data_IF_480134586232
#
_entry.id   IF_480134586232
#
_cell.length_a   1.000
_cell.length_b   1.000
_cell.length_c   1.000
_cell.angle_alpha   90.00
_cell.angle_beta   90.00
_cell.angle_gamma   90.00
#
_symmetry.space_group_name_H-M   'P 1'
#
loop_
_entity.id
_entity.type
_entity.pdbx_description
1 polymer ?
#
# COMPACT_ATOMS: atom_id res chain seq x y z
N UNK A 1 27.35 3.89 -30.76
CA UNK A 1 26.38 3.94 -30.20
C UNK A 1 27.09 4.80 -29.04
N UNK A 2 26.49 5.64 -27.94
CA UNK A 2 27.29 6.31 -26.38
C UNK A 2 27.43 4.94 -25.37
N UNK A 3 27.97 4.99 -24.67
CA UNK A 3 28.08 4.12 -23.31
C UNK A 3 27.15 5.10 -22.36
N UNK A 4 26.24 4.74 -21.40
CA UNK A 4 25.79 5.57 -20.70
C UNK A 4 26.36 5.04 -19.56
N UNK A 5 27.29 4.99 -18.48
CA UNK A 5 27.60 5.00 -17.08
C UNK A 5 27.33 6.20 -16.35
N UNK A 6 26.02 6.00 -15.28
CA UNK A 6 26.26 7.03 -14.63
C UNK A 6 27.32 7.44 -13.47
N UNK A 7 26.90 8.61 -13.55
CA UNK A 7 28.00 9.21 -12.44
C UNK A 7 27.19 9.64 -11.01
N UNK A 8 27.68 8.19 -10.19
CA UNK A 8 27.57 8.44 -9.34
C UNK A 8 28.60 7.78 -8.20
N UNK A 9 28.31 8.07 -6.66
CA UNK A 9 29.44 7.32 -6.15
C UNK A 9 29.42 6.05 -6.00
N UNK A 10 30.52 5.59 -5.39
CA UNK A 10 30.86 4.26 -5.60
C UNK A 10 29.83 3.66 -4.33
N UNK A 11 29.63 3.99 -3.67
CA UNK A 11 28.60 3.97 -2.73
C UNK A 11 27.28 3.64 -3.29
N UNK A 12 26.72 4.49 -3.40
CA UNK A 12 25.48 4.48 -4.26
C UNK A 12 25.51 3.48 -5.81
N UNK A 13 26.53 2.97 -6.18
CA UNK A 13 26.40 1.79 -7.46
C UNK A 13 26.76 0.74 -6.80
N UNK A 14 27.38 0.63 -5.64
CA UNK A 14 27.32 -0.64 -4.90
C UNK A 14 25.38 -0.95 -4.21
N UNK A 15 24.75 -0.41 -3.62
CA UNK A 15 23.74 -0.75 -3.24
C UNK A 15 22.98 -1.17 -4.21
N UNK A 16 22.84 0.26 -5.23
CA UNK A 16 22.11 -0.08 -6.70
C UNK A 16 21.84 -1.96 -7.23
N UNK A 17 23.71 -1.93 -7.65
CA UNK A 17 24.09 -3.45 -8.03
C UNK A 17 23.71 -4.91 -6.63
N UNK A 18 23.87 -4.36 -5.55
CA UNK A 18 23.21 -5.36 -4.64
C UNK A 18 21.95 -5.59 -4.32
N UNK A 19 21.14 -4.61 -4.48
CA UNK A 19 19.50 -4.37 -4.81
C UNK A 19 19.33 -5.76 -6.02
N UNK A 20 20.35 -4.91 -6.74
CA UNK A 20 19.57 -5.44 -8.21
C UNK A 20 20.04 -7.11 -8.30
N UNK A 21 21.08 -7.26 -7.49
CA UNK A 21 21.59 -9.09 -7.25
C UNK A 21 20.80 -9.84 -6.64
N UNK A 22 20.30 -8.99 -5.55
CA UNK A 22 19.53 -9.52 -3.99
C UNK A 22 17.46 -10.07 -5.12
N UNK A 23 17.14 -9.05 -6.17
CA UNK A 23 15.88 -9.24 -7.17
C UNK A 23 16.71 -10.36 -8.16
N UNK A 24 17.27 -10.65 -8.50
CA UNK A 24 17.84 -12.07 -9.40
C UNK A 24 17.92 -12.88 -8.87
N UNK A 25 19.11 -12.96 -7.34
CA UNK A 25 18.83 -14.45 -6.64
C UNK A 25 17.02 -14.73 -6.43
N UNK A 26 16.41 -13.82 -6.17
CA UNK A 26 14.65 -14.14 -5.88
C UNK A 26 13.99 -14.55 -7.03
N UNK A 27 14.34 -14.17 -8.06
CA UNK A 27 13.79 -14.48 -9.15
C UNK A 27 14.46 -16.07 -9.50
N UNK A 28 15.34 -16.43 -9.11
CA UNK A 28 16.26 -17.64 -9.57
C UNK A 28 15.82 -18.92 -9.17
N UNK A 29 14.88 -18.66 -7.60
CA UNK A 29 14.54 -19.46 -6.91
C UNK A 29 13.66 -20.59 -7.30
N UNK A 30 12.39 -20.35 -8.18
CA UNK A 30 11.82 -21.79 -8.58
C UNK A 30 11.84 -21.90 -9.99
N UNK A 31 11.88 -22.94 -10.28
CA UNK A 31 10.98 -23.71 -11.55
C UNK A 31 9.54 -23.97 -11.68
N UNK A 32 9.32 -23.15 -12.53
CA UNK A 32 8.05 -22.77 -12.77
C UNK A 32 6.52 -24.06 -12.38
N UNK A 33 5.95 -23.56 -11.25
CA UNK A 33 4.96 -24.93 -11.13
C UNK A 33 4.26 -24.91 -12.47
N UNK A 34 3.48 -26.19 -12.47
CA UNK A 34 2.94 -26.79 -13.45
C UNK A 34 1.25 -25.76 -13.77
N UNK A 35 1.14 -25.43 -12.96
CA UNK A 35 0.29 -23.92 -12.96
C UNK A 35 -0.21 -23.02 -13.21
N UNK A 36 1.02 -22.52 -13.15
CA UNK A 36 1.69 -21.21 -14.42
C UNK A 36 1.19 -21.19 -15.60
N UNK A 37 1.39 -22.51 -16.16
CA UNK A 37 0.75 -21.98 -17.57
C UNK A 37 -0.37 -22.13 -18.12
N UNK A 38 -1.42 -22.51 -16.96
CA UNK A 38 -2.82 -22.52 -17.14
C UNK A 38 -3.50 -21.19 -17.00
N UNK A 39 -2.85 -20.82 -15.75
CA UNK A 39 -3.13 -19.49 -15.28
C UNK A 39 -3.12 -18.04 -16.01
N UNK A 40 -1.91 -18.17 -16.94
CA UNK A 40 -1.41 -16.92 -17.44
C UNK A 40 -2.83 -16.50 -18.78
N UNK A 41 -3.19 -17.80 -19.36
CA UNK A 41 -4.09 -17.24 -20.28
C UNK A 41 -5.61 -17.02 -19.43
N UNK A 42 -5.45 -16.64 -18.23
CA UNK A 42 -7.19 -16.66 -17.84
C UNK A 42 -7.02 -15.37 -16.84
N UNK A 43 -5.78 -14.64 -16.37
CA UNK A 43 -5.78 -13.38 -15.53
C UNK A 43 -4.94 -12.36 -16.37
N UNK A 44 -5.70 -10.92 -16.04
CA UNK A 44 -4.88 -9.97 -16.53
C UNK A 44 -3.71 -9.80 -16.30
N UNK A 45 -2.60 -9.24 -16.79
CA UNK A 45 -1.40 -8.90 -16.21
C UNK A 45 -1.34 -7.96 -15.32
N UNK A 46 -2.48 -7.32 -14.86
CA UNK A 46 -2.41 -6.27 -13.79
C UNK A 46 -2.47 -6.81 -12.43
N UNK A 47 -2.90 -8.25 -11.91
CA UNK A 47 -3.40 -8.98 -10.67
C UNK A 47 -2.43 -10.05 -10.30
N UNK A 48 -1.04 -9.27 -10.02
CA UNK A 48 -0.14 -10.27 -9.17
C UNK A 48 -0.47 -10.48 -7.42
N UNK A 49 -0.43 -11.46 -7.00
CA UNK A 49 -0.92 -11.27 -5.57
C UNK A 49 -0.20 -12.28 -4.91
N UNK A 50 0.61 -11.90 -4.32
CA UNK A 50 1.30 -12.47 -2.95
C UNK A 50 2.14 -11.06 -2.40
N UNK A 51 2.27 -11.54 -0.86
CA UNK A 51 3.22 -10.35 -0.16
C UNK A 51 4.73 -10.27 -0.33
N UNK A 52 5.22 -10.84 -1.26
CA UNK A 52 6.83 -11.03 -2.25
C UNK A 52 6.42 -9.49 -2.51
N UNK A 53 8.03 -9.03 -2.50
CA UNK A 53 8.58 -8.22 -3.41
C UNK A 53 8.02 -8.16 -4.14
N UNK A 54 7.84 -7.03 -4.88
CA UNK A 54 7.17 -7.25 -6.65
C UNK A 54 8.44 -8.13 -7.31
N UNK A 55 8.89 -9.28 -7.41
CA UNK A 55 9.85 -9.83 -7.43
C UNK A 55 9.43 -11.60 -7.76
N UNK A 56 7.91 -12.20 -7.56
CA UNK A 56 7.48 -12.59 -8.50
C UNK A 56 7.99 -12.49 -10.19
N UNK A 57 8.46 -13.24 -10.82
CA UNK A 57 8.88 -13.53 -12.29
C UNK A 57 8.13 -12.70 -13.12
N UNK A 58 6.88 -11.65 -12.91
CA UNK A 58 6.27 -10.75 -13.58
C UNK A 58 5.89 -9.52 -13.39
N UNK A 59 6.54 -9.05 -12.55
CA UNK A 59 6.32 -7.71 -11.60
C UNK A 59 7.41 -6.88 -12.77
N UNK A 60 6.42 -5.84 -13.42
CA UNK A 60 7.61 -4.71 -14.14
C UNK A 60 8.41 -3.95 -13.07
N UNK A 61 9.72 -3.49 -14.09
CA UNK A 61 10.46 -3.11 -13.45
C UNK A 61 10.41 -1.75 -12.80
N UNK A 62 9.57 -1.14 -13.47
CA UNK A 62 8.90 0.13 -13.22
C UNK A 62 7.98 0.19 -11.58
N UNK A 63 6.92 -1.15 -11.56
CA UNK A 63 6.11 -1.22 -10.32
C UNK A 63 7.19 -1.66 -8.85
N UNK A 64 8.46 -2.44 -9.27
CA UNK A 64 9.53 -2.66 -8.73
C UNK A 64 10.08 -1.62 -8.11
N UNK A 65 10.39 -0.99 -8.67
CA UNK A 65 11.41 0.69 -8.45
C UNK A 65 10.47 1.83 -7.60
N UNK A 66 8.75 1.65 -7.99
CA UNK A 66 7.97 2.10 -6.91
C UNK A 66 7.52 1.67 -5.92
N UNK A 67 7.58 0.35 -5.46
CA UNK A 67 7.72 -0.32 -4.43
C UNK A 67 8.89 0.07 -3.51
N UNK A 68 10.00 -0.19 -4.15
CA UNK A 68 11.78 0.68 -3.20
C UNK A 68 12.38 1.85 -3.28
N UNK A 69 11.78 2.81 -4.26
CA UNK A 69 11.92 4.28 -4.33
C UNK A 69 10.55 4.98 -4.11
N UNK A 70 10.65 5.02 -2.23
CA UNK A 70 9.65 6.37 -2.24
C UNK A 70 9.27 7.55 -3.48
N UNK A 71 8.57 8.25 -3.30
CA UNK A 71 7.97 9.25 -4.48
C UNK A 71 8.68 8.97 -5.72
N UNK A 72 8.85 7.75 -6.40
CA UNK A 72 9.05 7.80 -7.59
C UNK A 72 8.15 7.74 -8.48
N UNK A 73 7.86 8.37 -9.66
CA UNK A 73 6.83 8.15 -10.76
C UNK A 73 7.25 7.79 -11.80
N UNK A 74 6.70 6.24 -12.13
CA UNK A 74 7.27 6.46 -13.77
C UNK A 74 6.55 7.10 -14.70
N UNK A 75 5.47 7.57 -14.52
CA UNK A 75 4.67 8.25 -15.18
C UNK A 75 4.95 9.64 -16.00
N UNK A 76 6.04 10.38 -15.11
CA UNK A 76 6.70 12.03 -14.72
C UNK A 76 7.16 11.84 -16.22
N UNK A 77 7.18 13.36 -16.55
CA UNK A 77 7.91 13.89 -17.70
C UNK A 77 9.14 13.41 -17.61
N UNK A 78 9.69 13.18 -19.17
CA UNK A 78 10.83 12.58 -19.47
C UNK A 78 11.79 14.40 -19.76
N UNK A 79 13.06 13.65 -19.00
CA UNK A 79 14.04 14.55 -19.21
C UNK A 79 14.35 15.00 -20.65
N UNK A 80 14.24 13.56 -21.02
CA UNK A 80 15.13 13.76 -22.53
C UNK A 80 14.22 12.70 -23.49
N UNK A 81 14.41 12.96 -25.08
CA UNK A 81 13.52 12.00 -25.79
C UNK A 81 14.39 10.54 -25.59
N UNK A 82 13.40 9.44 -26.38
CA UNK A 82 14.51 8.34 -25.92
C UNK A 82 16.27 8.66 -27.15
N UNK A 83 17.16 8.13 -27.31
CA UNK A 83 18.18 7.94 -27.82
C UNK A 83 18.68 6.59 -27.85
N UNK A 84 19.29 6.18 -28.82
CA UNK A 84 20.33 4.78 -28.66
C UNK A 84 21.32 4.80 -27.99
N UNK A 85 21.61 3.71 -27.41
CA UNK A 85 22.70 3.65 -25.79
C UNK A 85 22.94 2.49 -25.85
N UNK A 86 24.26 2.05 -24.75
CA UNK A 86 24.66 0.67 -24.03
C UNK A 86 24.44 1.45 -22.72
N UNK A 87 23.94 0.67 -22.16
CA UNK A 87 23.77 0.20 -20.57
C UNK A 87 24.38 -0.65 -19.76
N UNK A 88 25.06 -0.42 -18.57
CA UNK A 88 25.92 -1.78 -18.28
C UNK A 88 24.24 -2.12 -17.54
N UNK A 89 24.30 -4.11 -18.38
CA UNK A 89 24.19 -4.72 -17.33
C UNK A 89 23.46 -5.08 -16.34
N UNK A 90 24.57 -4.93 -15.32
CA UNK A 90 24.63 -5.09 -13.56
C UNK A 90 23.84 -4.06 -13.03
N UNK A 91 23.73 -2.81 -13.66
CA UNK A 91 22.89 -1.83 -13.32
C UNK A 91 21.60 -1.63 -13.62
N UNK A 92 20.67 -2.43 -14.51
CA UNK A 92 19.78 -2.63 -15.41
C UNK A 92 18.81 -3.29 -14.12
N UNK A 93 17.55 -3.03 -13.88
CA UNK A 93 16.17 -3.76 -13.44
C UNK A 93 15.34 -4.13 -14.70
N UNK A 94 15.51 -5.46 -14.86
CA UNK A 94 14.91 -6.40 -15.63
C UNK A 94 13.40 -7.24 -14.51
N UNK A 95 13.10 -7.57 -15.77
CA UNK A 95 12.12 -9.07 -15.34
C UNK A 95 12.81 -10.65 -15.76
N UNK A 96 12.72 -11.84 -15.10
CA UNK A 96 13.15 -12.71 -16.06
C UNK A 96 11.87 -13.96 -15.98
N UNK A 97 11.19 -13.82 -16.94
CA UNK A 97 9.65 -14.87 -17.14
C UNK A 97 10.39 -15.58 -18.21
N UNK A 98 11.41 -14.77 -18.73
CA UNK A 98 11.23 -15.68 -20.09
C UNK A 98 12.77 -15.64 -20.27
N UNK A 99 13.53 -16.50 -21.08
CA UNK A 99 14.64 -17.03 -21.62
C UNK A 99 15.75 -17.78 -20.77
N UNK A 100 15.46 -18.63 -20.10
CA UNK A 100 16.71 -19.42 -19.83
C UNK A 100 17.09 -20.46 -20.48
N UNK A 101 18.14 -21.20 -20.23
CA UNK A 101 18.89 -21.91 -21.32
C UNK A 101 17.99 -22.95 -22.56
N UNK A 102 16.84 -23.59 -21.66
CA UNK A 102 15.95 -23.90 -22.03
C UNK A 102 14.94 -23.61 -22.98
N UNK A 103 14.60 -22.18 -22.96
CA UNK A 103 13.66 -21.49 -23.59
C UNK A 103 14.23 -20.30 -24.37
N UNK A 104 14.87 -20.22 -25.27
CA UNK A 104 15.57 -19.49 -26.47
C UNK A 104 14.62 -18.86 -27.47
N UNK A 105 15.08 -17.71 -27.90
CA UNK A 105 14.08 -16.80 -28.79
C UNK A 105 13.88 -18.04 -29.80
N UNK A 106 12.63 -17.44 -30.50
CA UNK A 106 12.48 -18.38 -32.17
C UNK A 106 13.43 -17.56 -32.83
N UNK A 107 14.16 -18.16 -33.25
CA UNK A 107 15.61 -17.54 -34.38
C UNK A 107 17.11 -17.34 -33.69
N UNK A 108 16.87 -17.70 -32.70
CA UNK A 108 18.48 -17.50 -31.78
C UNK A 108 18.44 -18.72 -30.95
N UNK A 109 18.07 -19.99 -31.28
CA UNK A 109 17.83 -20.88 -31.13
C UNK A 109 19.05 -22.17 -30.72
N UNK A 110 19.74 -21.76 -31.74
CA UNK A 110 21.19 -22.38 -32.07
C UNK A 110 21.76 -22.59 -31.15
N UNK A 111 22.53 -21.56 -30.46
CA UNK A 111 23.01 -21.52 -29.41
C UNK A 111 22.99 -20.08 -28.35
N UNK A 112 23.73 -21.05 -26.79
CA UNK A 112 23.34 -19.58 -26.43
C UNK A 112 24.29 -18.65 -26.55
N UNK A 113 25.06 -18.15 -27.30
CA UNK A 113 25.98 -17.13 -28.10
C UNK A 113 25.17 -16.61 -29.12
N UNK A 114 24.73 -17.39 -29.76
CA UNK A 114 23.43 -16.80 -30.98
C UNK A 114 22.37 -16.02 -30.30
N UNK A 115 21.91 -16.20 -29.32
CA UNK A 115 21.44 -15.65 -28.73
C UNK A 115 21.54 -14.75 -27.73
N UNK A 116 22.82 -14.51 -27.45
CA UNK A 116 23.74 -12.96 -27.04
C UNK A 116 24.03 -12.22 -28.32
N UNK A 117 24.58 -12.98 -29.14
CA UNK A 117 24.26 -11.92 -30.34
C UNK A 117 23.27 -11.07 -30.60
N UNK A 118 22.58 -11.58 -30.79
CA UNK A 118 21.69 -11.12 -31.03
C UNK A 118 20.54 -10.25 -30.22
N UNK A 119 20.96 -10.22 -28.79
CA UNK A 119 20.32 -9.32 -27.96
C UNK A 119 21.07 -7.92 -27.83
N UNK A 120 22.56 -8.55 -28.43
CA UNK A 120 23.47 -6.94 -28.19
C UNK A 120 23.60 -6.46 -29.77
N UNK A 121 22.77 -6.73 -30.70
CA UNK A 121 23.09 -6.15 -32.11
C UNK A 121 22.67 -5.01 -31.66
N UNK A 122 23.10 -3.43 -32.27
CA UNK A 122 22.67 -2.69 -32.44
C UNK A 122 21.15 -1.70 -32.62
N UNK A 123 20.59 -2.99 -33.30
CA UNK A 123 19.79 -2.64 -33.80
C UNK A 123 18.33 -2.68 -32.79
N UNK A 124 18.63 -3.25 -31.92
CA UNK A 124 17.81 -3.13 -30.80
C UNK A 124 18.34 -1.83 -29.61
N UNK A 125 18.84 -0.81 -30.55
CA UNK A 125 18.62 0.46 -29.76
C UNK A 125 18.18 1.41 -30.98
N UNK A 126 17.32 1.07 -32.32
CA UNK A 126 17.02 1.33 -33.01
C UNK A 126 15.38 1.52 -33.35
N UNK A 127 14.68 1.53 -32.41
CA UNK A 127 13.18 1.52 -32.48
C UNK A 127 12.12 0.12 -33.21
N UNK A 128 13.30 -0.69 -33.21
CA UNK A 128 12.54 -2.05 -33.96
C UNK A 128 12.13 -2.53 -33.14
N UNK A 129 11.61 -3.89 -33.69
CA UNK A 129 10.50 -4.83 -33.19
C UNK A 129 11.30 -5.37 -32.04
N UNK A 130 13.15 -5.04 -32.58
CA UNK A 130 14.23 -6.20 -31.33
C UNK A 130 14.25 -5.07 -30.48
N UNK A 131 13.66 -3.63 -30.01
CA UNK A 131 14.64 -2.94 -29.27
C UNK A 131 13.90 -3.04 -27.66
N UNK A 132 14.95 -3.04 -27.51
CA UNK A 132 14.60 -2.81 -25.44
C UNK A 132 14.58 -1.32 -25.35
N UNK A 133 13.96 -1.14 -24.68
CA UNK A 133 13.17 0.46 -23.93
C UNK A 133 14.12 0.69 -22.10
N UNK A 134 15.01 1.16 -22.50
CA UNK A 134 15.17 1.42 -20.91
C UNK A 134 15.20 2.85 -20.60
N UNK A 135 14.76 3.42 -19.48
CA UNK A 135 14.86 4.56 -18.50
C UNK A 135 15.64 4.51 -17.54
N UNK A 136 16.33 5.59 -17.70
CA UNK A 136 17.88 5.98 -16.65
C UNK A 136 16.80 6.85 -15.62
N UNK A 137 16.96 6.76 -13.83
CA UNK A 137 16.66 7.48 -13.17
C UNK A 137 17.99 8.31 -12.30
N UNK A 138 17.43 9.46 -13.26
CA UNK A 138 19.24 10.19 -13.31
C UNK A 138 19.88 10.11 -12.22
N UNK A 139 19.34 10.87 -10.99
CA UNK A 139 20.14 10.94 -9.90
C UNK A 139 20.91 9.59 -9.09
N UNK A 140 19.80 8.89 -9.34
CA UNK A 140 19.82 7.66 -8.65
C UNK A 140 20.85 6.87 -9.41
N UNK A 141 20.92 6.62 -10.84
CA UNK A 141 21.93 6.25 -11.20
C UNK A 141 21.60 3.99 -11.51
N UNK A 142 19.84 4.41 -11.52
CA UNK A 142 19.45 2.90 -11.73
C UNK A 142 18.77 3.14 -13.06
N UNK A 143 18.87 1.86 -13.70
CA UNK A 143 18.18 1.73 -15.08
C UNK A 143 16.93 0.88 -14.61
N UNK A 144 15.64 0.96 -15.59
CA UNK A 144 14.96 0.35 -15.71
C UNK A 144 14.01 -0.18 -17.20
N UNK A 145 14.18 -1.48 -17.33
CA UNK A 145 13.12 -1.70 -18.45
C UNK A 145 11.80 -0.89 -18.38
N UNK A 146 11.65 -0.30 -19.72
CA UNK A 146 10.06 0.04 -19.77
C UNK A 146 9.77 -0.48 -21.02
N UNK A 147 8.66 -1.76 -20.86
CA UNK A 147 8.01 -2.98 -21.43
C UNK A 147 9.21 -3.73 -22.32
N UNK A 148 9.24 -3.67 -23.73
CA UNK A 148 10.02 -4.48 -24.06
C UNK A 148 11.70 -4.55 -24.25
N UNK A 149 12.05 -5.87 -24.27
CA UNK A 149 13.25 -6.17 -23.58
C UNK A 149 13.57 -6.69 -22.33
N UNK A 150 12.90 -6.67 -21.36
CA UNK A 150 12.80 -6.38 -20.01
C UNK A 150 13.38 -8.31 -19.65
N UNK A 151 13.20 -8.79 -20.13
CA UNK A 151 13.26 -10.33 -20.09
C UNK A 151 14.94 -10.74 -20.31
N UNK A 152 15.59 -10.05 -21.62
CA UNK A 152 16.45 -10.51 -21.94
C UNK A 152 18.32 -9.91 -20.54
N UNK A 153 17.59 -8.89 -19.89
CA UNK A 153 18.28 -8.34 -18.45
C UNK A 153 18.82 -9.99 -18.14
N UNK A 154 18.03 -10.20 -17.13
CA UNK A 154 18.32 -11.33 -16.55
C UNK A 154 19.57 -12.69 -17.93
N UNK A 155 19.25 -12.58 -18.57
CA UNK A 155 19.84 -13.85 -19.56
C UNK A 155 21.38 -13.35 -19.68
N UNK A 156 21.28 -11.68 -20.21
CA UNK A 156 22.83 -11.10 -20.45
C UNK A 156 23.71 -11.17 -19.07
N UNK A 157 23.23 -10.71 -17.97
CA UNK A 157 23.64 -10.79 -16.80
C UNK A 157 24.15 -11.97 -16.31
N UNK A 158 23.22 -13.21 -16.73
CA UNK A 158 23.97 -14.60 -16.57
C UNK A 158 24.84 -15.17 -16.92
N UNK A 159 25.35 -14.71 -18.33
CA UNK A 159 26.24 -14.78 -19.52
C UNK A 159 27.22 -13.81 -19.60
N UNK A 160 27.55 -13.07 -18.66
CA UNK A 160 28.25 -12.27 -18.12
C UNK A 160 28.61 -11.17 -18.97
N UNK A 161 27.73 -10.65 -19.98
CA UNK A 161 27.41 -9.77 -20.83
C UNK A 161 27.73 -8.49 -20.09
N UNK A 162 28.49 -7.14 -20.44
CA UNK A 162 28.50 -6.16 -19.39
C UNK A 162 27.70 -4.71 -19.49
N UNK A 163 27.53 -5.00 -21.26
CA UNK A 163 26.93 -4.05 -21.61
C UNK A 163 25.81 -4.60 -22.53
N UNK A 164 24.40 -3.99 -22.47
CA UNK A 164 23.62 -3.92 -23.14
C UNK A 164 22.69 -2.81 -24.09
N UNK A 165 22.85 -3.19 -25.43
CA UNK A 165 21.92 -1.76 -25.97
C UNK A 165 20.46 -1.45 -26.23
N UNK A 166 19.99 -0.36 -26.26
CA UNK A 166 18.69 -0.02 -26.13
C UNK A 166 18.49 1.13 -26.58
N UNK A 167 17.02 1.75 -26.88
CA UNK A 167 16.77 3.53 -27.06
C UNK A 167 16.62 3.78 -25.30
N UNK A 168 17.35 4.24 -25.27
CA UNK A 168 17.08 5.25 -23.57
C UNK A 168 16.45 6.63 -23.42
N UNK A 169 15.95 6.61 -22.07
CA UNK A 169 14.92 7.60 -21.91
C UNK A 169 15.35 8.00 -20.33
N UNK A 170 15.28 9.28 -19.77
CA UNK A 170 16.09 9.98 -18.85
C UNK A 170 14.63 10.37 -17.54
N UNK A 171 14.48 10.33 -16.63
CA UNK A 171 13.78 10.57 -15.57
C UNK A 171 14.67 11.30 -14.41
N UNK A 172 13.54 12.65 -13.76
CA UNK A 172 14.35 13.23 -12.83
C UNK A 172 13.90 11.73 -11.27
N UNK A 173 14.44 12.55 -10.45
CA UNK A 173 14.04 12.06 -9.01
C UNK A 173 13.84 13.24 -7.97
N UNK A 174 13.48 13.35 -6.50
CA UNK A 174 13.61 14.16 -6.04
C UNK A 174 15.19 13.96 -5.58
N UNK A 175 15.63 15.54 -5.31
CA UNK A 175 17.05 15.86 -4.96
C UNK A 175 17.27 15.04 -3.40
N UNK A 176 18.16 14.53 -3.10
CA UNK A 176 18.50 14.13 -1.44
C UNK A 176 18.01 14.41 -0.45
N UNK A 177 18.41 16.55 -0.46
CA UNK A 177 18.06 17.19 0.75
C UNK A 177 16.76 17.45 1.03
N UNK A 178 15.76 16.94 0.07
CA UNK A 178 14.05 17.06 0.07
C UNK A 178 13.53 15.74 0.46
N UNK A 179 14.42 14.82 1.10
CA UNK A 179 13.80 13.72 1.29
C UNK A 179 14.35 13.43 2.98
N UNK A 180 13.77 12.81 3.46
CA UNK A 180 14.00 12.15 4.91
C UNK A 180 13.69 11.39 5.26
N UNK A 181 14.63 10.18 5.52
CA UNK A 181 14.51 9.05 6.05
C UNK A 181 13.69 8.83 8.11
N UNK A 182 12.44 8.48 8.32
CA UNK A 182 12.34 8.57 9.52
C UNK A 182 11.70 7.19 10.14
N UNK A 183 12.09 6.48 11.44
CA UNK A 183 11.86 4.95 11.86
C UNK A 183 10.79 5.71 12.51
N UNK A 184 9.71 5.11 12.65
CA UNK A 184 8.30 5.30 13.63
C UNK A 184 8.38 4.10 14.31
N UNK A 185 8.13 4.00 15.55
CA UNK A 185 8.30 3.45 16.61
C UNK A 185 6.81 2.80 17.06
N UNK A 186 6.42 1.60 16.73
CA UNK A 186 4.83 0.81 17.00
C UNK A 186 4.61 -0.19 17.85
N UNK A 187 5.05 0.02 19.26
CA UNK A 187 5.50 -1.34 20.48
C UNK A 187 6.67 -1.62 20.32
N UNK A 188 6.96 -2.89 19.76
CA UNK A 188 8.17 -3.46 19.82
C UNK A 188 8.70 -3.50 18.19
N UNK A 189 7.24 -2.78 16.97
CA UNK A 189 7.51 -3.16 15.48
C UNK A 189 8.27 -1.89 15.27
N UNK A 190 9.27 -1.78 14.63
CA UNK A 190 9.83 -0.25 13.64
C UNK A 190 9.24 -0.54 12.18
N UNK A 191 8.77 0.18 11.91
CA UNK A 191 7.91 0.82 10.67
C UNK A 191 9.35 1.65 10.25
N UNK A 192 9.32 2.26 8.38
CA UNK A 192 9.89 3.21 8.11
C UNK A 192 9.07 4.00 7.30
N UNK A 193 8.98 5.48 7.08
CA UNK A 193 8.66 6.67 6.23
C UNK A 193 9.45 7.47 5.72
N UNK A 194 9.32 7.86 4.72
CA UNK A 194 10.09 8.73 3.81
C UNK A 194 9.66 10.01 3.88
N UNK A 195 9.75 11.38 4.22
CA UNK A 195 8.83 12.00 4.20
C UNK A 195 10.01 13.20 3.10
N UNK A 196 8.94 13.87 2.21
CA UNK A 196 9.09 14.47 1.11
C UNK A 196 9.12 16.15 1.45
N UNK A 197 9.89 17.36 1.53
CA UNK A 197 9.98 18.59 1.89
C UNK A 197 9.40 18.42 3.01
N UNK A 198 9.13 17.97 3.99
CA UNK A 198 8.53 18.24 5.89
C UNK A 198 6.99 18.05 5.28
N UNK A 199 6.27 17.68 4.47
CA UNK A 199 5.22 18.40 3.54
C UNK A 199 4.43 16.82 3.56
N UNK A 200 4.72 15.67 3.02
CA UNK A 200 4.41 14.61 2.01
C UNK A 200 4.95 13.34 2.74
N UNK A 201 4.43 12.03 3.45
CA UNK A 201 5.02 11.04 3.48
C UNK A 201 4.79 9.95 2.77
N UNK A 202 5.11 8.87 3.04
CA UNK A 202 5.02 7.43 2.25
C UNK A 202 5.63 6.22 3.48
N UNK A 203 4.82 5.28 3.04
CA UNK A 203 5.43 4.25 3.98
C UNK A 203 6.60 3.39 3.07
N UNK A 204 7.84 3.02 3.67
CA UNK A 204 8.91 1.90 3.09
C UNK A 204 8.36 0.82 3.56
N UNK A 205 8.44 0.04 2.83
CA UNK A 205 7.60 -1.30 2.91
C UNK A 205 9.29 -2.42 2.59
N UNK A 206 9.73 -2.07 2.54
CA UNK A 206 10.99 -3.05 1.81
C UNK A 206 12.08 -2.54 2.19
N UNK A 207 12.31 -1.76 4.03
CA UNK A 207 13.48 -0.71 4.14
C UNK A 207 15.30 -1.67 3.89
N UNK A 208 15.15 -2.91 4.06
CA UNK A 208 16.35 -3.94 3.60
C UNK A 208 16.68 -2.92 2.55
N UNK A 209 16.31 -2.96 0.89
CA UNK A 209 16.29 -2.49 -0.24
C UNK A 209 16.35 -1.18 -0.13
N UNK A 210 15.76 -0.46 0.30
CA UNK A 210 15.17 1.03 -0.02
C UNK A 210 16.32 2.27 0.78
N UNK A 211 16.05 1.87 2.32
CA UNK A 211 17.50 2.19 2.94
C UNK A 211 18.86 2.50 2.56
N UNK A 212 19.73 1.45 1.99
CA UNK A 212 21.01 1.23 1.41
C UNK A 212 21.21 1.92 0.30
N UNK A 213 20.00 1.98 -0.53
CA UNK A 213 20.00 3.28 -1.74
C UNK A 213 19.83 4.62 -1.12
N UNK A 214 18.95 4.92 -0.37
CA UNK A 214 18.36 5.99 -0.33
C UNK A 214 19.73 6.91 0.78
N UNK A 215 20.74 5.93 1.72
CA UNK A 215 21.55 6.73 2.28
C UNK A 215 22.45 7.13 1.10
N UNK A 216 23.23 5.93 0.65
CA UNK A 216 23.84 5.99 -0.46
C UNK A 216 23.93 7.07 -1.84
N UNK A 217 22.79 7.60 -1.94
CA UNK A 217 22.46 8.51 -2.34
C UNK A 217 22.30 9.93 -1.92
N UNK A 218 22.40 9.90 -0.18
CA UNK A 218 22.65 11.42 0.56
C UNK A 218 21.50 11.31 1.41
N UNK A 219 20.20 10.80 1.37
CA UNK A 219 19.19 10.41 2.13
C UNK A 219 19.49 10.85 3.76
N UNK A 220 19.16 11.92 4.47
CA UNK A 220 19.39 12.03 5.82
C UNK A 220 18.78 10.98 6.67
N UNK A 221 18.64 10.68 7.87
CA UNK A 221 18.14 10.26 8.75
C UNK A 221 17.74 10.81 10.05
N UNK A 222 16.49 11.14 10.11
CA UNK A 222 15.84 11.87 11.27
C UNK A 222 15.15 11.99 12.06
N UNK A 223 14.78 12.31 13.45
CA UNK A 223 14.28 12.19 14.27
C UNK A 223 12.88 12.68 13.78
N UNK A 224 11.35 12.12 14.44
CA UNK A 224 10.02 12.54 14.21
C UNK A 224 10.35 14.47 14.74
N UNK A 225 9.62 14.85 14.03
CA UNK A 225 9.51 16.11 13.53
C UNK A 225 8.40 16.54 15.03
N UNK A 226 8.71 17.36 15.91
CA UNK A 226 6.63 17.80 16.61
C UNK A 226 6.41 18.27 16.01
N UNK A 227 6.70 19.27 15.08
CA UNK A 227 5.66 20.16 14.03
C UNK A 227 5.30 19.36 12.90
N UNK A 228 5.34 17.89 12.71
CA UNK A 228 4.73 16.51 11.90
C UNK A 228 3.66 16.14 12.63
N UNK A 229 2.32 16.10 11.65
CA UNK A 229 1.00 15.16 12.56
C UNK A 229 1.68 14.04 13.23
N UNK A 230 1.08 13.89 14.73
CA UNK A 230 1.14 12.47 15.52
C UNK A 230 1.58 11.54 14.49
N UNK A 231 2.37 10.72 14.87
CA UNK A 231 3.20 9.38 14.74
C UNK A 231 1.93 8.02 14.33
N UNK A 232 1.42 8.44 15.07
CA UNK A 232 -0.31 7.09 15.52
C UNK A 232 -1.14 7.89 14.36
N UNK A 233 -1.29 8.76 13.69
CA UNK A 233 -2.54 9.33 12.70
C UNK A 233 -1.77 8.99 11.69
N UNK A 234 -0.51 9.26 11.09
CA UNK A 234 0.03 9.08 10.13
C UNK A 234 -0.29 7.22 9.67
N UNK A 235 0.67 6.97 10.90
CA UNK A 235 1.04 5.22 10.40
C UNK A 235 -1.04 4.79 10.43
N UNK A 236 -1.93 5.07 11.37
CA UNK A 236 -3.03 4.56 10.89
C UNK A 236 -3.60 5.09 9.81
N UNK A 237 -3.62 6.57 9.28
CA UNK A 237 -3.88 6.52 7.90
C UNK A 237 -3.32 5.60 6.65
N UNK A 238 -1.92 5.17 6.65
CA UNK A 238 -1.62 4.26 6.02
C UNK A 238 -1.85 2.80 5.88
N UNK A 239 -2.49 2.12 7.33
CA UNK A 239 -3.38 1.10 7.53
C UNK A 239 -4.47 1.34 6.47
N UNK A 240 -5.51 2.53 6.82
CA UNK A 240 -6.80 2.73 6.47
C UNK A 240 -6.54 2.54 5.20
N UNK A 241 -5.55 3.40 4.52
CA UNK A 241 -5.18 3.13 2.89
C UNK A 241 -4.58 1.81 2.12
N UNK A 242 -4.08 0.93 2.78
CA UNK A 242 -4.07 -0.41 2.52
C UNK A 242 -5.02 -1.50 2.67
N UNK A 243 -5.82 -0.94 3.67
CA UNK A 243 -7.94 -1.53 3.91
C UNK A 243 -8.38 -1.04 2.88
N UNK A 244 -7.92 -0.06 2.27
CA UNK A 244 -9.16 0.04 1.04
C UNK A 244 -8.88 0.39 -0.06
N UNK A 245 -7.58 -0.01 -0.08
CA UNK A 245 -6.93 -0.04 -1.34
C UNK A 245 -6.51 -1.81 -1.39
N UNK A 246 -7.62 -2.70 -2.26
CA UNK A 246 -7.71 -3.75 -2.21
C UNK A 246 -6.63 -5.01 -2.47
N UNK A 247 -6.55 -5.82 -1.44
CA UNK A 247 -5.63 -6.80 -0.95
C UNK A 247 -4.29 -7.22 -1.75
N UNK A 248 -4.32 -6.60 -3.31
CA UNK A 248 -3.97 -7.49 -4.40
C UNK A 248 -3.20 -6.01 -5.33
N UNK A 249 -2.96 -5.01 -4.45
CA UNK A 249 -2.20 -3.92 -4.92
C UNK A 249 -0.68 -3.66 -4.05
N UNK A 250 -0.13 -4.39 -4.25
CA UNK A 250 1.25 -4.38 -3.08
C UNK A 250 2.47 -2.67 -3.61
N UNK A 251 1.39 -1.82 -4.19
CA UNK A 251 1.77 -0.59 -4.54
C UNK A 251 2.52 0.62 -3.55
N UNK A 252 3.40 0.76 -3.43
CA UNK A 252 3.92 2.45 -2.31
C UNK A 252 2.41 2.77 -1.90
N UNK A 253 2.03 3.18 -0.41
CA UNK A 253 1.18 4.12 -0.35
C UNK A 253 0.99 5.14 -1.28
N UNK A 254 -0.21 5.70 -1.90
CA UNK A 254 -0.30 6.94 -1.88
C UNK A 254 0.34 8.19 -0.90
N UNK A 255 1.10 9.26 -1.52
CA UNK A 255 2.17 10.52 -0.43
C UNK A 255 0.81 10.80 0.24
N UNK A 256 0.38 10.45 1.77
CA UNK A 256 0.23 11.45 2.72
C UNK A 256 0.46 13.07 2.83
N UNK A 257 -0.32 13.75 2.65
CA UNK A 257 -0.35 15.44 3.25
C UNK A 257 -0.19 15.44 4.57
N UNK A 258 0.98 15.90 4.99
CA UNK A 258 0.58 16.25 6.44
C UNK A 258 -0.18 17.72 6.60
N UNK A 259 -0.71 18.78 6.05
CA UNK A 259 -1.72 19.75 6.09
C UNK A 259 -3.11 18.84 6.17
N UNK A 260 -3.60 17.99 5.38
CA UNK A 260 -4.30 17.39 5.11
C UNK A 260 -4.68 16.70 6.97
N UNK A 261 -3.19 15.68 7.39
CA UNK A 261 -3.67 15.10 8.41
C UNK A 261 -3.37 16.03 9.89
N UNK A 262 -3.10 16.97 9.90
CA UNK A 262 -3.12 17.68 10.42
C UNK A 262 -4.65 18.63 11.39
N UNK A 263 -4.88 19.05 9.46
CA UNK A 263 -6.48 19.28 10.03
C UNK A 263 -7.88 18.70 10.67
N UNK A 264 -7.36 17.45 9.98
CA UNK A 264 -8.38 16.43 10.67
C UNK A 264 -7.50 15.99 11.97
N UNK A 265 -7.17 15.81 12.60
CA UNK A 265 -6.06 16.30 13.90
C UNK A 265 -7.42 17.70 14.70
N UNK A 266 -7.03 18.71 14.24
CA UNK A 266 -7.29 19.80 14.57
C UNK A 266 -8.89 20.03 15.28
N UNK A 267 -9.51 19.22 13.75
CA UNK A 267 -11.05 19.11 13.86
C UNK A 267 -11.47 18.03 14.81
N UNK A 268 -10.52 16.94 15.13
CA UNK A 268 -10.90 15.74 15.91
C UNK A 268 -11.01 16.62 17.56
N UNK A 269 -9.76 17.30 17.81
CA UNK A 269 -9.80 18.04 18.75
C UNK A 269 -10.72 19.06 19.03
N UNK A 270 -11.10 19.89 18.38
CA UNK A 270 -12.58 20.87 18.46
C UNK A 270 -13.34 19.75 18.69
N UNK A 271 -14.15 18.22 17.85
CA UNK A 271 -15.32 17.53 18.41
C UNK A 271 -14.95 17.13 19.50
N UNK A 272 -13.76 16.61 20.10
CA UNK A 272 -13.19 15.86 21.48
C UNK A 272 -13.78 16.97 22.63
N UNK A 273 -13.47 18.24 22.29
CA UNK A 273 -13.80 19.30 23.08
C UNK A 273 -15.30 20.19 23.24
N UNK A 274 -15.65 19.78 22.17
CA UNK A 274 -17.70 19.74 22.00
C UNK A 274 -18.36 18.52 22.72
N UNK A 275 -17.60 17.48 22.13
CA UNK A 275 -18.30 16.47 22.48
C UNK A 275 -17.91 16.24 24.12
N UNK A 276 -17.73 17.36 25.09
CA UNK A 276 -17.35 16.60 26.11
C UNK A 276 -19.09 16.00 26.81
N UNK A 277 -19.49 14.85 26.75
CA UNK A 277 -20.29 13.90 27.09
C UNK A 277 -20.63 14.57 28.47
N UNK A 278 -21.78 14.44 28.81
CA UNK A 278 -21.48 14.77 30.36
C UNK A 278 -22.11 12.71 30.63
N UNK A 279 -20.56 12.65 31.40
CA UNK A 279 -20.53 11.10 31.75
C UNK A 279 -21.97 11.31 32.82
N UNK A 280 -22.57 11.69 33.52
CA UNK A 280 -23.06 11.80 34.39
C UNK A 280 -24.66 12.68 33.46
N UNK A 281 -25.22 12.83 32.59
CA UNK A 281 -26.43 12.56 32.00
C UNK A 281 -27.05 11.69 31.41
N UNK A 282 -27.28 10.02 31.70
CA UNK A 282 -28.09 9.51 31.58
C UNK A 282 -29.33 10.17 32.34
N UNK A 283 -30.54 10.26 30.84
CA UNK A 283 -31.21 10.84 31.28
C UNK A 283 -32.75 10.17 32.15
N UNK A 284 -31.99 8.66 32.37
CA UNK A 284 -32.84 7.31 32.47
C UNK A 284 -32.34 7.59 34.36
N UNK A 285 -31.31 8.58 35.07
CA UNK A 285 -31.10 8.57 36.47
C UNK A 285 -31.51 9.56 36.95
N UNK A 286 -31.95 10.54 36.15
CA UNK A 286 -32.64 11.81 36.37
C UNK A 286 -34.22 11.57 36.58
N UNK A 287 -34.78 10.98 36.08
CA UNK A 287 -36.15 10.92 35.67
C UNK A 287 -36.49 9.77 37.05
N UNK A 288 -35.86 8.88 37.44
CA UNK A 288 -36.47 7.97 38.70
C UNK A 288 -35.73 7.74 39.90
N UNK A 289 -35.36 8.89 40.78
CA UNK A 289 -34.49 8.92 41.86
C UNK A 289 -34.67 7.97 42.82
N UNK A 290 -36.10 7.70 42.73
CA UNK A 290 -36.43 6.58 43.60
C UNK A 290 -36.59 4.89 43.05
N UNK A 291 -36.18 4.80 42.10
CA UNK A 291 -35.75 3.87 41.13
C UNK A 291 -34.20 3.29 41.50
N UNK A 292 -33.39 4.32 41.23
CA UNK A 292 -32.16 3.82 41.91
C UNK A 292 -31.61 3.65 43.42
N UNK A 293 -32.48 4.32 44.54
CA UNK A 293 -32.50 4.21 45.70
C UNK A 293 -32.70 2.64 45.89
N UNK A 294 -34.07 2.19 44.94
CA UNK A 294 -34.63 1.04 45.20
C UNK A 294 -33.22 -0.44 44.86
N UNK A 295 -32.99 -0.16 43.70
CA UNK A 295 -31.57 -0.93 43.11
C UNK A 295 -30.24 -0.98 43.98
N UNK A 296 -29.90 0.56 44.71
CA UNK A 296 -28.80 0.84 45.56
C UNK A 296 -29.01 -0.60 46.82
N UNK A 297 -30.30 -0.07 47.32
CA UNK A 297 -31.16 -0.95 48.22
C UNK A 297 -30.85 -2.13 48.52
N UNK A 298 -31.37 -2.86 47.25
CA UNK A 298 -31.12 -4.31 46.79
C UNK A 298 -29.83 -4.76 46.76
N UNK A 299 -28.57 -4.15 46.06
CA UNK A 299 -27.47 -4.74 46.44
C UNK A 299 -26.59 -4.61 47.57
N UNK A 300 -27.22 -3.81 48.20
CA UNK A 300 -26.75 -3.39 50.06
C UNK A 300 -27.45 -4.07 50.48
N UNK A 301 -28.28 -5.10 50.71
CA UNK A 301 -29.03 -6.05 51.26
C UNK A 301 -28.82 -7.36 50.78
N UNK A 302 -27.95 -7.46 49.66
CA UNK A 302 -27.89 -8.81 48.86
C UNK A 302 -26.18 -8.97 49.49
N UNK A 303 -25.23 -7.51 49.90
CA UNK A 303 -24.04 -7.70 50.65
C UNK A 303 -24.32 -8.18 51.96
N UNK A 304 -25.20 -7.29 52.53
CA UNK A 304 -25.00 -7.76 53.68
C UNK A 304 -25.47 -9.63 53.86
N UNK A 305 -26.28 -10.07 53.10
CA UNK A 305 -26.91 -11.60 53.05
C UNK A 305 -25.56 -12.08 53.21
N UNK A 306 -24.77 -12.05 52.10
CA UNK A 306 -23.41 -12.39 51.55
C UNK A 306 -22.77 -12.40 53.17
N UNK A 307 -22.13 -11.13 53.65
CA UNK A 307 -21.12 -11.14 54.77
C UNK A 307 -21.97 -11.82 56.31
N UNK A 308 -23.14 -11.67 56.16
CA UNK A 308 -23.83 -12.70 57.73
C UNK A 308 -23.67 -13.89 57.48
N UNK A 309 -24.01 -14.35 56.37
CA UNK A 309 -24.01 -16.13 56.22
C UNK A 309 -22.68 -16.44 55.09
N UNK A 310 -22.06 -17.80 55.93
CA UNK A 310 -20.96 -18.71 55.54
C UNK A 310 -21.76 -18.98 54.09
N UNK A 311 -20.71 -19.07 53.24
CA UNK A 311 -21.25 -19.67 51.88
C UNK A 311 -21.56 -20.98 51.67
N UNK A 312 -22.14 -22.00 52.56
CA UNK A 312 -22.81 -22.85 52.59
C UNK A 312 -23.75 -22.78 52.62
N UNK A 313 -24.78 -21.77 53.18
CA UNK A 313 -26.24 -21.62 53.65
C UNK A 313 -26.64 -20.76 52.52
N UNK A 314 -25.71 -19.99 51.80
CA UNK A 314 -26.60 -18.89 51.22
C UNK A 314 -27.22 -19.29 49.99
N UNK A 315 -27.21 -20.60 49.70
CA UNK A 315 -28.13 -21.21 48.81
C UNK A 315 -29.47 -20.96 48.47
N UNK A 316 -30.05 -20.87 49.95
CA UNK A 316 -31.29 -21.41 49.98
C UNK A 316 -31.90 -19.26 50.41
N UNK A 317 -31.27 -18.64 50.84
CA UNK A 317 -31.37 -17.12 50.51
C UNK A 317 -31.60 -16.45 49.17
N UNK A 318 -30.70 -16.67 48.45
CA UNK A 318 -30.64 -16.49 47.15
C UNK A 318 -31.75 -16.79 46.33
N UNK A 319 -32.89 -18.07 46.62
CA UNK A 319 -34.21 -18.61 45.87
C UNK A 319 -35.11 -17.86 46.44
N UNK A 320 -35.10 -16.62 47.82
CA UNK A 320 -36.19 -15.74 47.88
C UNK A 320 -35.92 -14.43 47.62
N UNK A 321 -34.36 -13.58 47.34
CA UNK A 321 -34.02 -12.68 46.67
C UNK A 321 -34.60 -12.69 45.66
N UNK A 322 -34.24 -13.88 44.44
CA UNK A 322 -35.19 -13.82 43.01
C UNK A 322 -36.60 -13.88 42.87
N UNK A 323 -37.06 -14.75 43.30
CA UNK A 323 -38.85 -13.92 44.02
C UNK A 323 -38.99 -12.99 44.13
N UNK A 324 -38.29 -12.01 44.87
CA UNK A 324 -38.63 -10.22 45.13
C UNK A 324 -38.31 -9.78 43.87
N UNK A 325 -37.01 -10.24 43.24
CA UNK A 325 -37.21 -9.28 41.98
C UNK A 325 -37.77 -10.11 40.85
N UNK A 326 -38.55 -10.87 41.10
CA UNK A 326 -40.14 -11.39 39.75
C UNK A 326 -40.92 -9.63 39.92
N UNK A 327 -40.97 -10.03 41.38
CA UNK A 327 -42.48 -8.98 41.87
C UNK A 327 -41.80 -7.65 41.54
N UNK A 328 -40.92 -7.31 41.73
CA UNK A 328 -40.38 -5.76 41.01
C UNK A 328 -40.11 -5.73 39.70
N UNK A 329 -39.98 -6.46 38.45
CA UNK A 329 -40.06 -6.49 37.40
C UNK A 329 -41.55 -7.03 36.39
N UNK A 330 -42.55 -7.10 37.47
CA UNK A 330 -43.57 -6.47 36.95
C UNK A 330 -44.09 -5.78 36.07
N UNK A 331 -43.93 -5.53 34.86
CA UNK A 331 -43.45 -4.30 33.81
C UNK A 331 -44.93 -3.61 34.10
N UNK A 332 -44.68 -2.10 34.41
CA UNK A 332 -45.93 -0.94 33.83
C UNK A 332 -46.52 -1.93 32.56
N UNK A 333 -47.43 -2.14 32.62
CA UNK A 333 -48.72 -2.79 31.49
C UNK A 333 -49.74 -1.71 31.41
N UNK A 334 -49.89 -1.07 30.40
CA UNK A 334 -51.33 -0.40 29.76
C UNK A 334 -51.35 0.91 30.22
N UNK A 335 -50.97 2.10 29.33
CA UNK A 335 -51.36 2.91 29.36
C UNK A 335 -51.47 3.25 27.43
N UNK A 336 -51.62 2.20 26.41
CA UNK A 336 -52.19 3.03 25.40
C UNK A 336 -52.56 4.46 25.27
N UNK A 337 -51.16 4.85 25.04
CA UNK A 337 -51.34 6.86 24.63
C UNK A 337 -51.64 6.49 22.88
N UNK A 338 -53.05 6.81 22.34
CA UNK A 338 -53.20 7.66 21.16
C UNK A 338 -52.36 7.79 20.28
N UNK A 339 -51.85 7.48 19.03
CA UNK A 339 -50.92 8.21 18.45
C UNK A 339 -52.30 9.04 17.35
N UNK A 340 -52.08 10.47 17.44
CA UNK A 340 -52.73 11.59 16.90
C UNK A 340 -52.22 11.46 15.54
N UNK A 341 -53.07 11.02 14.18
CA UNK A 341 -52.39 11.64 12.61
C UNK A 341 -52.47 13.12 12.74
N UNK A 342 -51.18 13.15 12.36
CA UNK A 342 -50.62 14.29 11.10
C UNK A 342 -50.20 14.28 10.26
N UNK A 343 -50.75 14.53 9.24
CA UNK A 343 -50.36 14.24 8.21
C UNK A 343 -48.99 15.63 7.46
N UNK A 344 -47.44 15.47 6.90
CA UNK A 344 -47.38 16.76 6.46
C UNK A 344 -46.32 16.30 5.57
N UNK A 345 -46.15 16.28 4.37
CA UNK A 345 -45.77 16.56 3.31
C UNK A 345 -44.14 15.96 2.96
N UNK A 346 -43.68 15.19 2.49
CA UNK A 346 -42.27 15.01 1.39
C UNK A 346 -42.74 15.95 0.15
N UNK A 347 -42.11 17.01 0.07
CA UNK A 347 -42.04 17.21 -0.95
C UNK A 347 -40.44 17.34 -1.31
N UNK A 348 -40.41 16.65 -2.98
CA UNK A 348 -39.25 16.68 -3.16
C UNK A 348 -38.76 18.30 -3.81
N UNK A 349 -37.37 18.44 -3.84
CA UNK A 349 -36.17 19.71 -4.30
C UNK A 349 -35.20 18.93 -4.85
N UNK A 350 -35.12 18.05 -5.93
CA UNK A 350 -34.69 18.21 -7.64
C UNK A 350 -33.84 19.43 -7.16
N UNK A 351 -32.39 19.54 -6.96
CA UNK A 351 -31.12 20.31 -8.42
C UNK A 351 -30.16 19.08 -8.15
N UNK A 352 -29.46 18.42 -8.96
CA UNK A 352 -29.26 19.05 -10.46
C UNK A 352 -29.57 17.93 -11.63
N UNK A 353 -29.72 18.63 -12.90
CA UNK A 353 -30.01 17.83 -14.11
C UNK A 353 -28.95 17.59 -14.50
N UNK A 354 -28.76 17.09 -15.70
CA UNK A 354 -27.39 16.74 -17.07
C UNK A 354 -26.46 15.69 -16.46
N UNK A 355 -26.05 14.92 -16.95
CA UNK A 355 -26.34 14.82 -18.71
C UNK A 355 -26.38 12.96 -18.58
N UNK A 356 -27.90 12.95 -19.36
CA UNK A 356 -27.89 11.61 -20.27
C UNK A 356 -27.35 11.88 -21.76
N UNK A 357 -26.46 11.14 -22.20
CA UNK A 357 -26.48 10.97 -24.04
C UNK A 357 -25.98 9.65 -24.28
N UNK A 358 -26.77 9.10 -24.80
CA UNK A 358 -26.46 8.02 -25.81
C UNK A 358 -26.11 6.84 -25.07
N UNK A 359 -27.07 5.47 -25.48
CA UNK A 359 -26.73 4.23 -25.72
C UNK A 359 -28.26 3.40 -25.77
N UNK A 360 -29.00 3.60 -27.12
CA UNK A 360 -30.24 3.01 -27.38
C UNK A 360 -30.36 3.07 -28.66
N UNK A 361 -29.72 2.55 -29.91
CA UNK A 361 -29.81 1.63 -31.40
C UNK A 361 -29.35 0.85 -31.48
N UNK A 362 -29.82 -0.34 -32.57
CA UNK A 362 -29.46 -1.19 -33.15
C UNK A 362 -29.20 -2.49 -32.53
N UNK A 363 -29.85 -3.30 -32.08
CA UNK A 363 -30.67 -4.23 -33.09
C UNK A 363 -29.69 -5.50 -33.85
N UNK A 364 -30.61 -6.49 -33.78
CA UNK A 364 -30.03 -7.88 -34.57
C UNK A 364 -30.14 -7.50 -36.00
N UNK A 365 -29.14 -8.37 -36.89
CA UNK A 365 -29.31 -9.66 -37.54
C UNK A 365 -28.51 -9.89 -38.79
N UNK A 366 -27.88 -10.89 -38.91
CA UNK A 366 -27.93 -11.06 -40.37
C UNK A 366 -26.72 -10.80 -41.43
N UNK A 367 -25.88 -12.22 -41.27
CA UNK A 367 -25.15 -12.90 -42.33
C UNK A 367 -23.89 -13.74 -41.70
#
# INVERSE_FOLDING_TARGET
MEQVIPEISEAQRHAIETFIAARRALSDREPRPAWFGLWKDTVSPSTFVDGSIPGDYACPPADTLRAVLPFFDSSSPLVRPARSARIPVKSVVGSSWRWHEGSLPYGARDSVESAIAYFTDDACAEGSSKSAHACLVNPLGIFYINGEGKNRVAFLARNGVEMMPCALTERTYPSASRLSLVAVREGILASWVCVLDSALAVSVPYPEFTLPILEAYGVRRVEWCKDWPMQATVMNSFRLQRGETDVMRNGTANPLSFAHLKAREADARNTASTVRLPLYSHRLLDQHPNYVRKVLAVFASLLVVCLVFKASEALLGLGGLLGAMAILAIPIGVRTAEVPDAEVSLRAADTCASVELGLEAFREDSA
#
